data_IF_303559398409
#
_entry.id   IF_303559398409
#
_cell.length_a   1.000
_cell.length_b   1.000
_cell.length_c   1.000
_cell.angle_alpha   90.00
_cell.angle_beta   90.00
_cell.angle_gamma   90.00
#
_symmetry.space_group_name_H-M   'P 1'
#
loop_
_entity.id
_entity.type
_entity.pdbx_description
1 polymer ?
#
# COMPACT_ATOMS: atom_id res chain seq x y z
N UNK A 1 2.99 23.17 23.47
CA UNK A 1 2.13 24.23 23.17
C UNK A 1 0.47 23.51 22.99
N UNK A 2 -0.62 24.06 22.92
CA UNK A 2 -1.64 23.93 22.32
C UNK A 2 -1.43 23.37 20.98
N UNK A 3 -2.60 23.02 20.07
CA UNK A 3 -3.68 22.41 19.81
C UNK A 3 -3.56 20.93 19.14
N UNK A 4 -4.38 20.14 19.79
CA UNK A 4 -4.49 18.90 19.36
C UNK A 4 -5.98 18.25 19.14
N UNK A 5 -6.78 18.59 18.81
CA UNK A 5 -7.69 18.07 17.99
C UNK A 5 -8.86 18.42 17.29
N UNK A 6 -9.11 18.03 16.28
CA UNK A 6 -10.19 18.12 14.83
C UNK A 6 -9.33 18.79 14.20
N UNK A 7 -8.06 19.15 13.89
CA UNK A 7 -7.22 19.35 12.82
C UNK A 7 -7.00 17.64 12.12
N UNK A 8 -6.92 17.73 10.77
CA UNK A 8 -6.77 16.46 9.84
C UNK A 8 -4.98 16.12 10.18
N UNK A 9 -4.17 17.00 10.25
CA UNK A 9 -2.92 16.36 10.54
C UNK A 9 -2.48 15.96 11.96
N UNK A 10 -1.78 15.13 12.68
CA UNK A 10 -1.74 14.80 13.68
C UNK A 10 0.06 15.34 14.03
N UNK A 11 0.21 16.52 15.09
CA UNK A 11 1.40 16.78 15.06
C UNK A 11 2.35 16.21 16.00
N UNK A 12 3.56 16.23 16.36
CA UNK A 12 4.48 15.85 17.24
C UNK A 12 4.71 16.32 17.97
N UNK A 13 4.41 15.98 19.55
CA UNK A 13 3.99 16.63 21.11
C UNK A 13 3.60 15.46 21.91
N UNK A 14 3.57 15.63 22.52
CA UNK A 14 2.78 15.69 24.22
C UNK A 14 1.55 16.00 24.19
N UNK A 15 0.53 15.16 24.77
CA UNK A 15 -1.13 15.89 24.35
C UNK A 15 -1.76 15.04 26.12
N UNK A 16 -2.26 15.54 26.59
CA UNK A 16 -3.72 14.84 27.46
C UNK A 16 -5.19 14.62 26.52
N UNK A 17 -5.21 13.24 26.31
CA UNK A 17 -6.32 12.97 25.09
C UNK A 17 -6.86 11.84 25.55
N UNK A 18 -8.05 11.67 24.97
CA UNK A 18 -9.00 10.34 25.38
C UNK A 18 -8.93 9.58 23.78
N UNK A 19 -8.24 8.28 23.58
CA UNK A 19 -8.12 7.57 23.21
C UNK A 19 -9.35 6.72 22.99
N UNK A 20 -9.82 5.75 21.54
CA UNK A 20 -10.26 4.60 21.54
C UNK A 20 -10.03 3.96 20.37
N UNK A 21 -10.32 2.46 20.36
CA UNK A 21 -10.68 1.58 18.86
C UNK A 21 -11.52 1.48 18.34
N UNK A 22 -11.64 1.88 16.86
CA UNK A 22 -12.35 1.99 16.55
C UNK A 22 -12.58 0.73 15.35
N UNK A 23 -13.51 0.08 15.41
CA UNK A 23 -13.13 -1.16 14.03
C UNK A 23 -14.11 -0.01 12.89
N UNK A 24 -14.21 -0.86 11.34
CA UNK A 24 -14.45 -0.37 10.31
C UNK A 24 -15.84 -0.49 10.18
N UNK A 25 -16.88 -1.22 11.00
CA UNK A 25 -18.11 -0.70 11.34
C UNK A 25 -18.30 -0.14 12.26
N UNK A 26 -18.05 1.33 12.65
CA UNK A 26 -18.12 2.05 13.75
C UNK A 26 -18.27 1.48 15.23
N UNK A 27 -17.84 0.62 15.79
CA UNK A 27 -17.84 -0.02 17.19
C UNK A 27 -16.93 0.77 17.92
N UNK A 28 -16.92 1.00 18.80
CA UNK A 28 -16.24 1.93 19.96
C UNK A 28 -15.65 0.87 20.53
N UNK A 29 -14.58 0.91 21.18
CA UNK A 29 -13.91 -0.19 22.46
C UNK A 29 -12.46 0.06 22.77
N UNK A 30 -11.94 0.03 24.15
CA UNK A 30 -10.96 0.18 24.55
C UNK A 30 -11.09 1.89 24.84
N UNK A 31 -11.62 2.07 25.13
CA UNK A 31 -11.06 4.02 26.03
C UNK A 31 -10.86 4.21 27.11
N UNK A 32 -9.47 4.75 26.24
CA UNK A 32 -9.00 5.76 27.33
C UNK A 32 -8.42 6.76 27.78
N UNK A 33 -9.43 7.52 28.62
CA UNK A 33 -9.74 8.70 28.98
C UNK A 33 -8.00 10.05 29.87
N UNK A 34 -8.02 10.63 29.61
CA UNK A 34 -7.19 11.63 29.68
C UNK A 34 -5.84 11.05 30.18
N UNK A 35 -5.21 10.13 29.05
CA UNK A 35 -3.56 9.55 29.01
C UNK A 35 -2.93 10.70 28.54
N UNK A 36 -1.82 10.48 28.92
CA UNK A 36 -0.66 11.46 28.37
C UNK A 36 -0.10 10.87 27.22
N UNK A 37 -0.06 11.03 26.07
CA UNK A 37 0.13 10.77 24.48
C UNK A 37 1.13 11.31 24.04
N UNK A 38 2.51 10.56 23.93
CA UNK A 38 3.31 11.18 23.23
C UNK A 38 3.07 10.74 21.49
N UNK A 39 3.06 11.73 20.50
CA UNK A 39 3.13 11.93 19.33
C UNK A 39 4.59 11.64 18.82
N UNK A 40 5.06 11.13 18.08
CA UNK A 40 6.60 10.89 17.54
C UNK A 40 6.88 10.27 16.06
N UNK A 41 6.64 10.94 14.81
CA UNK A 41 6.01 10.59 13.55
C UNK A 41 4.77 10.47 13.75
N UNK A 42 4.26 8.88 12.65
CA UNK A 42 2.74 7.86 12.72
C UNK A 42 3.20 7.17 14.16
N UNK A 43 3.38 7.19 15.32
CA UNK A 43 3.58 6.76 16.78
C UNK A 43 2.82 7.37 17.80
N UNK A 44 1.68 7.16 17.89
CA UNK A 44 1.22 7.12 19.71
C UNK A 44 1.26 6.27 20.75
N UNK A 45 2.04 6.92 21.38
CA UNK A 45 2.29 5.90 22.73
C UNK A 45 2.19 6.68 24.33
N UNK A 46 1.32 5.87 25.13
CA UNK A 46 0.77 6.11 26.31
C UNK A 46 1.20 4.75 27.28
N UNK A 47 0.68 5.36 28.60
CA UNK A 47 0.38 4.16 29.68
C UNK A 47 -0.74 4.32 30.17
N UNK A 48 -1.49 3.22 30.01
CA UNK A 48 -3.03 3.23 30.82
C UNK A 48 -2.76 2.20 31.90
N UNK A 49 -3.35 2.25 33.44
CA UNK A 49 -3.47 0.86 34.06
C UNK A 49 -2.60 -0.12 34.24
N UNK A 50 -1.09 0.81 33.89
CA UNK A 50 -0.15 0.16 33.99
C UNK A 50 0.53 -0.42 32.79
N UNK A 51 -0.23 -0.21 31.87
CA UNK A 51 0.37 -1.20 30.40
C UNK A 51 0.57 -0.26 29.72
N UNK A 52 1.91 -0.07 28.87
CA UNK A 52 2.08 0.52 27.91
C UNK A 52 1.20 0.06 26.59
N UNK A 53 0.73 1.31 25.50
CA UNK A 53 0.38 0.85 24.37
C UNK A 53 0.82 2.15 23.49
N UNK A 54 0.85 1.37 22.35
CA UNK A 54 1.73 2.15 21.27
C UNK A 54 0.62 1.62 19.91
N UNK A 55 0.04 2.67 19.17
CA UNK A 55 -0.34 3.07 18.03
C UNK A 55 -0.02 3.61 16.86
N UNK A 56 0.21 2.99 15.65
CA UNK A 56 0.54 3.24 14.40
C UNK A 56 -0.25 3.61 13.53
N UNK A 57 0.03 4.91 12.92
CA UNK A 57 -1.44 5.06 11.98
C UNK A 57 -0.51 5.99 10.68
N UNK A 58 -1.45 5.51 9.50
CA UNK A 58 -0.76 5.80 8.23
C UNK A 58 -1.81 7.45 7.79
N UNK A 59 -2.76 7.21 8.04
CA UNK A 59 -3.88 8.29 7.69
C UNK A 59 -4.77 8.77 8.84
N UNK A 60 -4.90 9.84 8.94
CA UNK A 60 -5.49 10.55 9.46
C UNK A 60 -7.18 11.11 9.23
N UNK A 61 -8.25 11.56 9.75
CA UNK A 61 -9.27 11.91 9.35
C UNK A 61 -9.71 13.30 10.76
N UNK A 62 -10.04 14.48 10.19
CA UNK A 62 -10.31 15.52 11.47
C UNK A 62 -11.23 16.15 11.42
N UNK A 63 -12.42 16.81 12.69
CA UNK A 63 -13.19 17.92 12.79
C UNK A 63 -12.84 18.64 13.63
N UNK A 64 -12.59 19.89 13.63
CA UNK A 64 -12.56 21.02 13.90
C UNK A 64 -13.91 21.45 14.77
N UNK A 65 -14.98 20.99 14.32
CA UNK A 65 -16.90 21.01 14.80
C UNK A 65 -16.74 19.94 15.98
N UNK A 66 -16.19 18.85 15.94
CA UNK A 66 -15.97 18.27 16.67
C UNK A 66 -14.97 17.90 17.88
N UNK A 67 -14.13 18.61 18.05
CA UNK A 67 -12.68 18.41 18.22
C UNK A 67 -12.50 16.78 18.42
N UNK A 68 -12.10 16.17 16.88
CA UNK A 68 -12.06 14.88 17.08
C UNK A 68 -11.58 14.69 16.22
N UNK A 69 -10.19 13.60 16.14
CA UNK A 69 -9.36 12.62 14.45
C UNK A 69 -9.93 11.60 14.81
N UNK A 70 -10.11 10.55 13.90
CA UNK A 70 -10.17 9.31 13.39
C UNK A 70 -8.29 9.39 12.72
N UNK A 71 -7.66 8.00 13.14
CA UNK A 71 -6.40 7.55 12.75
C UNK A 71 -6.81 6.39 12.19
N UNK A 72 -6.36 5.80 10.93
CA UNK A 72 -6.42 4.51 10.41
C UNK A 72 -4.70 4.13 9.81
N UNK A 73 -4.53 2.70 10.39
CA UNK A 73 -3.23 2.18 10.31
C UNK A 73 -3.14 1.69 8.72
N UNK A 74 -3.68 1.63 7.43
CA UNK A 74 -3.70 0.90 6.49
C UNK A 74 -3.73 -0.56 6.45
N UNK A 75 -4.17 -1.40 7.86
CA UNK A 75 -4.19 -2.59 7.86
C UNK A 75 -5.52 -2.94 8.24
N UNK A 76 -6.58 -2.18 8.44
CA UNK A 76 -8.27 -2.23 8.70
C UNK A 76 -8.59 -1.52 10.18
N UNK A 77 -7.49 -1.42 11.36
CA UNK A 77 -7.67 -0.80 12.41
C UNK A 77 -7.48 0.85 12.00
N UNK A 78 -7.97 1.15 12.95
CA UNK A 78 -8.77 2.94 12.99
C UNK A 78 -8.88 2.97 14.86
N UNK A 79 -8.66 4.25 15.21
CA UNK A 79 -7.90 4.95 16.20
C UNK A 79 -9.17 6.11 16.57
N UNK A 80 -9.86 6.51 17.75
CA UNK A 80 -10.54 8.11 18.00
C UNK A 80 -9.43 8.75 18.62
N UNK A 81 -8.82 10.01 18.20
CA UNK A 81 -8.04 10.75 19.43
C UNK A 81 -9.39 11.89 19.23
N UNK A 82 -9.44 12.37 20.59
CA UNK A 82 -10.43 14.10 20.84
C UNK A 82 -10.00 13.92 22.40
N UNK A 83 -9.84 15.33 22.55
CA UNK A 83 -10.04 16.33 23.89
C UNK A 83 -11.51 16.33 24.67
N UNK A 84 -12.35 15.65 24.17
CA UNK A 84 -13.87 15.45 24.28
C UNK A 84 -13.55 14.42 25.45
N UNK A 85 -14.10 13.99 26.29
CA UNK A 85 -14.22 13.26 27.80
C UNK A 85 -15.52 12.02 27.87
N UNK A 86 -16.91 12.52 26.93
CA UNK A 86 -17.86 12.15 27.21
C UNK A 86 -18.71 11.42 26.11
N UNK A 87 -18.15 11.59 25.31
CA UNK A 87 -19.38 11.84 23.83
C UNK A 87 -18.75 10.73 23.12
N UNK A 88 -17.22 9.64 23.08
CA UNK A 88 -17.43 8.85 22.26
C UNK A 88 -18.19 7.29 22.78
N UNK A 89 -18.67 6.92 21.83
CA UNK A 89 -19.40 5.28 21.85
C UNK A 89 -20.58 5.26 22.16
N UNK A 90 -20.82 6.62 22.77
CA UNK A 90 -22.48 7.03 23.63
C UNK A 90 -23.59 7.46 22.76
N UNK A 91 -22.97 8.60 22.53
CA UNK A 91 -23.73 9.60 21.38
C UNK A 91 -23.27 9.38 20.30
N UNK A 92 -22.49 9.42 19.74
CA UNK A 92 -21.85 9.32 18.10
C UNK A 92 -22.05 7.90 17.81
N UNK A 93 -22.46 7.91 16.60
CA UNK A 93 -22.09 7.09 15.37
C UNK A 93 -21.15 7.50 14.46
N UNK A 94 -20.39 6.23 14.42
CA UNK A 94 -19.59 6.34 13.39
C UNK A 94 -19.38 5.47 11.92
N UNK A 95 -19.34 6.10 10.62
CA UNK A 95 -19.61 5.37 9.70
C UNK A 95 -18.44 5.45 8.86
N UNK A 96 -17.55 4.52 8.38
CA UNK A 96 -16.68 4.32 7.54
C UNK A 96 -17.60 4.54 6.03
N UNK A 97 -17.30 5.28 5.16
CA UNK A 97 -17.42 5.76 3.25
C UNK A 97 -16.55 4.87 2.60
N UNK A 98 -16.43 3.90 2.18
CA UNK A 98 -15.60 3.21 1.39
C UNK A 98 -15.83 3.14 0.09
N UNK A 99 -17.00 4.47 -0.25
CA UNK A 99 -17.09 4.70 -1.99
C UNK A 99 -16.28 5.56 -2.61
N UNK A 100 -15.72 5.08 -3.85
CA UNK A 100 -14.02 4.99 -4.16
C UNK A 100 -13.54 5.82 -4.77
N UNK A 101 -14.76 7.28 -4.80
CA UNK A 101 -14.07 8.79 -4.59
C UNK A 101 -13.70 9.66 -3.40
N UNK A 102 -14.39 9.62 -1.90
CA UNK A 102 -14.06 9.57 -1.08
C UNK A 102 -13.99 8.66 0.35
N UNK A 103 -12.72 8.76 0.61
CA UNK A 103 -12.03 7.86 1.57
C UNK A 103 -12.65 9.13 2.87
N UNK A 104 -13.76 8.35 3.78
CA UNK A 104 -14.29 9.76 4.88
C UNK A 104 -15.02 8.97 5.82
N UNK A 105 -15.15 9.68 6.66
CA UNK A 105 -15.61 8.76 8.10
C UNK A 105 -16.99 10.21 8.37
N UNK A 106 -18.09 9.64 8.73
CA UNK A 106 -19.06 10.02 9.05
C UNK A 106 -19.37 9.79 10.46
N UNK A 107 -19.54 11.22 11.41
CA UNK A 107 -19.85 10.91 12.52
C UNK A 107 -21.02 11.85 12.72
N UNK A 108 -22.45 10.69 13.36
CA UNK A 108 -23.15 12.13 13.55
C UNK A 108 -23.64 11.82 15.36
N UNK A 109 -23.47 12.60 15.62
CA UNK A 109 -24.08 13.39 16.83
C UNK A 109 -25.23 14.20 17.31
N UNK A 110 -25.91 13.46 18.32
CA UNK A 110 -27.32 14.32 18.24
C UNK A 110 -28.39 14.30 17.17
N UNK A 111 -28.05 13.55 16.18
CA UNK A 111 -28.98 13.85 14.89
C UNK A 111 -28.35 14.85 13.97
N UNK A 112 -27.43 15.52 14.51
CA UNK A 112 -26.33 16.08 13.75
C UNK A 112 -24.96 15.43 12.53
N UNK A 113 -24.98 15.25 11.43
CA UNK A 113 -23.82 14.48 11.14
C UNK A 113 -22.54 15.31 10.63
N UNK A 114 -22.02 15.24 11.11
CA UNK A 114 -20.49 15.66 10.53
C UNK A 114 -19.48 15.11 9.30
N UNK A 115 -18.81 15.61 8.76
CA UNK A 115 -18.26 14.81 7.86
C UNK A 115 -16.76 14.68 8.25
N UNK A 116 -15.87 13.92 8.37
CA UNK A 116 -14.40 14.07 8.69
C UNK A 116 -13.76 13.83 7.12
N UNK A 117 -13.19 14.97 6.56
CA UNK A 117 -12.42 14.71 5.36
C UNK A 117 -10.93 14.08 5.70
N UNK A 118 -10.07 13.57 4.97
CA UNK A 118 -9.00 12.72 5.50
C UNK A 118 -7.89 13.48 4.93
N UNK A 119 -6.77 14.30 5.52
CA UNK A 119 -5.70 14.72 5.93
C UNK A 119 -5.06 14.33 4.59
N UNK A 120 -5.15 15.59 3.56
CA UNK A 120 -4.51 15.83 2.80
C UNK A 120 -2.95 15.97 2.65
N UNK A 121 -2.31 16.50 4.05
CA UNK A 121 -1.01 16.36 3.58
C UNK A 121 -0.47 15.32 4.51
N UNK A 122 -1.43 14.42 4.70
CA UNK A 122 -0.76 12.73 4.62
C UNK A 122 -2.02 12.42 4.11
N UNK A 123 -1.59 12.55 2.49
CA UNK A 123 -1.71 11.62 1.66
C UNK A 123 -0.34 10.96 1.28
N UNK A 124 -0.62 9.70 2.32
CA UNK A 124 0.28 8.42 1.88
C UNK A 124 -0.31 7.64 0.83
N UNK A 125 -0.97 9.16 -0.18
CA UNK A 125 -0.34 8.92 -1.42
C UNK A 125 0.64 9.08 -1.57
N UNK A 126 1.88 8.33 -1.22
CA UNK A 126 2.45 7.92 -2.40
C UNK A 126 1.75 8.50 -3.50
N UNK A 127 1.53 9.89 -4.05
CA UNK A 127 1.49 10.08 -5.58
C UNK A 127 2.07 9.07 -6.17
N UNK A 128 1.26 8.07 -6.61
CA UNK A 128 1.97 7.07 -7.47
C UNK A 128 1.48 7.50 -8.82
N UNK A 129 1.77 8.46 -9.06
CA UNK A 129 1.13 8.99 -10.59
C UNK A 129 2.49 9.31 -11.27
N UNK A 130 2.01 8.16 -12.52
CA UNK A 130 3.33 8.35 -13.64
C UNK A 130 3.83 9.79 -13.51
N UNK A 131 5.05 9.91 -13.69
CA UNK A 131 5.79 11.35 -13.78
C UNK A 131 7.07 10.98 -13.80
N UNK A 132 7.87 11.88 -14.59
CA UNK A 132 9.46 12.16 -14.84
C UNK A 132 9.98 13.05 -13.62
N UNK A 133 11.50 12.85 -13.73
CA UNK A 133 12.33 13.49 -12.63
C UNK A 133 12.70 14.33 -13.73
N UNK A 134 12.96 15.86 -13.03
CA UNK A 134 13.63 16.34 -13.86
C UNK A 134 14.72 16.76 -14.13
N UNK A 135 15.18 16.68 -15.41
CA UNK A 135 15.99 16.65 -16.76
C UNK A 135 15.93 15.60 -17.90
N UNK A 136 14.67 15.10 -17.33
CA UNK A 136 14.31 13.85 -18.26
C UNK A 136 13.60 14.71 -20.15
N UNK A 137 14.49 14.31 -21.08
CA UNK A 137 14.37 15.07 -22.03
C UNK A 137 12.91 14.59 -22.98
N UNK A 138 12.13 15.14 -23.04
CA UNK A 138 10.86 14.45 -24.20
C UNK A 138 11.73 14.94 -25.40
N UNK A 139 10.89 14.03 -26.39
CA UNK A 139 10.83 13.94 -27.87
C UNK A 139 9.76 15.58 -28.11
N UNK A 140 10.68 16.50 -29.15
CA UNK A 140 9.79 17.04 -29.59
C UNK A 140 9.92 16.99 -31.06
N UNK A 141 9.04 17.67 -32.15
CA UNK A 141 8.97 18.00 -33.15
C UNK A 141 10.35 18.55 -33.85
N UNK A 142 10.82 19.75 -32.60
CA UNK A 142 12.18 20.61 -33.37
C UNK A 142 13.47 20.42 -32.13
N UNK A 143 13.27 18.74 -31.43
CA UNK A 143 14.69 18.21 -30.73
C UNK A 143 14.25 17.63 -29.85
N UNK A 144 14.67 17.91 -28.65
CA UNK A 144 15.01 17.54 -27.19
C UNK A 144 14.83 18.44 -26.32
N UNK A 145 13.56 18.34 -25.56
CA UNK A 145 13.94 19.27 -24.55
C UNK A 145 13.07 18.75 -23.23
N UNK A 146 13.70 19.41 -21.88
CA UNK A 146 13.54 18.90 -20.77
C UNK A 146 12.25 18.79 -20.12
N UNK A 147 11.68 17.99 -19.83
CA UNK A 147 10.48 18.03 -19.10
C UNK A 147 9.96 19.29 -18.33
N UNK A 148 10.47 19.77 -17.58
CA UNK A 148 9.98 20.91 -16.96
C UNK A 148 10.29 21.91 -17.53
N UNK A 149 10.94 22.42 -18.83
CA UNK A 149 10.21 23.24 -20.03
C UNK A 149 9.66 23.52 -20.68
N UNK A 150 8.59 22.14 -20.19
CA UNK A 150 7.43 21.99 -21.81
C UNK A 150 6.43 22.71 -20.61
N UNK A 151 5.34 23.48 -21.32
CA UNK A 151 4.35 24.19 -21.36
C UNK A 151 3.06 24.15 -21.77
N UNK A 152 1.74 24.52 -21.85
CA UNK A 152 0.60 24.31 -22.21
C UNK A 152 0.96 24.87 -23.49
N UNK A 153 0.27 24.55 -24.77
CA UNK A 153 0.55 25.03 -25.87
C UNK A 153 1.94 24.45 -26.99
N UNK A 154 2.40 23.77 -25.89
CA UNK A 154 3.85 23.10 -26.45
C UNK A 154 3.36 22.00 -27.37
N UNK A 155 4.27 21.66 -28.76
CA UNK A 155 4.30 20.41 -29.37
C UNK A 155 5.04 19.29 -28.80
N UNK A 156 4.63 18.16 -28.77
CA UNK A 156 5.44 16.94 -28.23
C UNK A 156 5.13 15.79 -29.39
N UNK A 157 6.30 15.37 -29.94
CA UNK A 157 6.24 13.70 -30.53
C UNK A 157 5.50 12.68 -29.79
N UNK A 158 4.31 12.57 -30.58
CA UNK A 158 3.70 11.33 -30.42
C UNK A 158 3.94 9.95 -30.81
N UNK A 159 4.05 8.59 -30.61
CA UNK A 159 3.84 7.39 -31.14
C UNK A 159 2.89 7.44 -31.33
N UNK A 160 2.02 7.25 -32.49
CA UNK A 160 0.64 6.24 -32.91
C UNK A 160 0.74 4.75 -32.30
N UNK A 161 0.39 4.04 -32.44
CA UNK A 161 -0.13 2.53 -31.96
C UNK A 161 0.55 1.67 -33.27
N UNK A 162 0.12 2.33 -34.52
CA UNK A 162 1.37 1.80 -35.81
C UNK A 162 2.32 2.43 -35.86
N UNK A 163 3.25 2.67 -34.75
CA UNK A 163 4.50 3.55 -35.00
C UNK A 163 4.56 4.71 -35.77
N UNK A 164 3.56 5.21 -36.38
CA UNK A 164 3.42 6.78 -37.13
C UNK A 164 4.07 8.08 -35.80
N UNK A 165 4.90 9.15 -35.94
CA UNK A 165 5.15 9.64 -35.01
C UNK A 165 4.40 11.50 -35.66
N UNK A 166 4.16 11.68 -34.69
CA UNK A 166 2.85 13.21 -34.86
C UNK A 166 2.76 14.01 -33.99
N UNK A 167 3.16 15.09 -34.51
CA UNK A 167 2.81 16.06 -33.59
C UNK A 167 1.49 16.41 -32.59
N UNK A 168 1.29 16.82 -31.34
CA UNK A 168 0.50 17.34 -30.52
C UNK A 168 0.57 18.04 -29.28
N UNK A 169 -0.30 18.91 -29.60
CA UNK A 169 -0.04 20.01 -27.90
C UNK A 169 -0.38 19.67 -26.85
N UNK A 170 0.43 20.28 -26.18
CA UNK A 170 0.09 19.64 -24.38
C UNK A 170 -0.77 20.90 -24.19
N UNK A 171 -1.92 19.90 -23.69
CA UNK A 171 -3.12 20.85 -23.16
C UNK A 171 -3.30 20.50 -21.67
N UNK A 172 -2.33 20.06 -21.00
CA UNK A 172 -1.85 20.06 -19.33
C UNK A 172 -0.37 19.91 -19.42
N UNK A 173 0.51 20.35 -18.45
CA UNK A 173 1.58 20.43 -17.99
C UNK A 173 1.74 20.50 -16.25
N UNK A 174 2.02 19.21 -15.62
CA UNK A 174 2.00 19.55 -13.88
C UNK A 174 2.98 19.18 -13.50
N UNK A 175 3.33 20.07 -12.25
CA UNK A 175 4.37 19.18 -11.41
C UNK A 175 4.16 19.60 -9.63
N UNK A 176 5.30 18.76 -8.82
CA UNK A 176 5.11 18.90 -7.81
C UNK A 176 6.60 18.55 -7.22
N UNK A 177 6.54 18.62 -5.96
CA UNK A 177 7.42 17.65 -5.20
C UNK A 177 7.25 16.86 -4.60
N UNK A 178 8.13 15.19 -4.50
CA UNK A 178 8.25 14.51 -3.32
C UNK A 178 9.24 14.12 -2.68
N UNK A 179 9.09 13.69 -1.49
CA UNK A 179 9.72 13.10 -0.36
C UNK A 179 10.04 11.74 0.00
N UNK A 180 11.22 10.86 0.41
CA UNK A 180 10.80 9.26 0.15
C UNK A 180 10.73 9.08 1.77
N UNK A 181 10.09 7.93 1.78
CA UNK A 181 9.62 7.22 3.42
C UNK A 181 10.36 6.16 3.39
N UNK A 182 11.73 5.94 3.60
CA UNK A 182 12.67 4.87 3.86
C UNK A 182 12.22 3.64 5.10
N UNK A 183 11.09 3.70 5.59
CA UNK A 183 10.68 2.64 6.57
C UNK A 183 9.32 2.20 5.51
N UNK A 184 9.31 2.68 4.51
CA UNK A 184 8.03 1.63 3.19
C UNK A 184 9.13 0.50 2.38
N UNK A 185 8.11 -0.33 1.87
CA UNK A 185 8.68 -1.47 0.99
C UNK A 185 9.36 0.28 -0.30
N UNK A 186 10.64 -0.45 -0.88
CA UNK A 186 10.81 0.68 -2.28
C UNK A 186 9.79 0.96 -2.55
N UNK A 187 8.89 0.30 -3.39
CA UNK A 187 7.71 0.51 -4.72
C UNK A 187 6.53 1.53 -4.27
N UNK A 188 6.61 1.38 -2.00
CA UNK A 188 5.82 2.46 -1.82
C UNK A 188 6.22 3.49 -1.52
N UNK A 189 7.78 3.75 -0.85
CA UNK A 189 8.83 4.79 -0.45
C UNK A 189 8.88 6.17 -1.19
N UNK A 190 8.35 5.87 -2.45
CA UNK A 190 8.78 6.71 -3.50
C UNK A 190 9.99 6.79 -3.95
N UNK A 191 10.70 6.11 -3.39
CA UNK A 191 12.17 6.11 -4.61
C UNK A 191 11.65 6.26 -6.40
N UNK A 192 12.89 6.89 -7.00
CA UNK A 192 12.46 7.11 -8.25
C UNK A 192 12.96 5.63 -8.54
N UNK A 193 12.42 5.09 -9.92
CA UNK A 193 13.30 3.94 -10.60
C UNK A 193 14.10 4.42 -11.69
N UNK A 194 15.23 4.23 -11.90
CA UNK A 194 16.42 4.68 -12.00
C UNK A 194 16.63 3.35 -13.17
N UNK A 195 16.61 3.80 -14.58
CA UNK A 195 16.40 3.14 -15.74
C UNK A 195 18.15 3.36 -16.27
N UNK A 196 19.19 2.69 -16.16
CA UNK A 196 20.17 2.80 -16.75
C UNK A 196 20.75 3.22 -18.24
N UNK A 197 21.41 4.03 -18.92
CA UNK A 197 21.66 4.17 -19.91
C UNK A 197 21.69 2.41 -20.80
N UNK A 198 20.78 2.10 -21.85
CA UNK A 198 21.20 1.00 -22.59
C UNK A 198 20.63 -0.16 -21.72
N UNK A 199 19.59 0.33 -20.74
CA UNK A 199 18.90 -0.85 -20.18
C UNK A 199 18.21 -1.95 -20.67
N UNK A 200 17.57 -0.97 -21.46
CA UNK A 200 16.46 -1.77 -22.50
C UNK A 200 16.91 -2.15 -23.91
N UNK A 201 17.24 -1.61 -24.47
CA UNK A 201 18.02 -2.21 -26.11
C UNK A 201 19.37 -1.01 -25.95
N UNK A 202 20.01 -1.11 -26.99
CA UNK A 202 21.22 -0.37 -27.28
C UNK A 202 20.53 1.14 -27.61
N UNK A 203 21.13 1.90 -26.93
CA UNK A 203 21.05 3.12 -26.94
C UNK A 203 19.19 4.03 -26.31
N UNK A 204 19.16 2.19 -25.73
CA UNK A 204 17.72 3.03 -24.94
C UNK A 204 17.64 2.71 -23.20
N UNK A 205 17.57 3.32 -22.27
CA UNK A 205 17.57 5.21 -22.97
C UNK A 205 18.99 5.38 -23.07
N UNK A 206 19.33 6.30 -23.69
CA UNK A 206 20.28 6.43 -24.39
C UNK A 206 21.18 7.57 -23.02
N UNK A 207 20.51 7.75 -22.37
CA UNK A 207 21.04 8.54 -20.52
C UNK A 207 20.39 7.50 -19.22
N UNK A 208 20.96 7.92 -18.60
CA UNK A 208 19.74 7.44 -17.00
C UNK A 208 18.70 8.07 -17.38
N UNK A 209 17.78 7.35 -17.34
CA UNK A 209 16.01 7.96 -16.98
C UNK A 209 15.52 7.61 -15.53
N UNK A 210 14.90 8.81 -15.38
CA UNK A 210 14.41 8.23 -13.99
C UNK A 210 13.18 8.62 -13.85
N UNK A 211 12.05 7.93 -13.31
CA UNK A 211 10.63 8.31 -13.00
C UNK A 211 10.05 7.29 -12.06
N UNK A 212 9.01 8.08 -11.90
CA UNK A 212 8.02 6.90 -10.52
C UNK A 212 7.78 5.80 -10.76
N UNK A 213 7.77 5.04 -9.84
CA UNK A 213 7.40 3.40 -9.69
C UNK A 213 6.58 3.41 -10.59
N UNK A 214 5.24 4.04 -10.93
CA UNK A 214 4.13 3.61 -11.83
C UNK A 214 3.79 4.19 -12.76
N UNK A 215 5.10 5.01 -12.95
CA UNK A 215 5.09 5.50 -14.48
C UNK A 215 5.45 4.49 -15.60
N UNK A 216 4.65 4.45 -16.56
CA UNK A 216 4.30 3.37 -17.56
C UNK A 216 5.55 3.68 -19.09
N UNK A 217 6.12 2.71 -19.14
CA UNK A 217 6.77 1.95 -20.12
C UNK A 217 5.89 1.83 -21.23
N UNK A 218 6.44 1.59 -22.51
CA UNK A 218 5.66 1.49 -23.53
C UNK A 218 6.60 0.39 -23.88
N UNK A 219 6.32 -1.35 -23.81
CA UNK A 219 7.10 -2.66 -24.23
C UNK A 219 5.95 -3.82 -25.14
N UNK A 220 6.44 -4.08 -26.35
CA UNK A 220 5.81 -4.65 -26.72
C UNK A 220 3.94 -4.21 -26.74
N UNK A 221 3.74 -3.46 -27.14
CA UNK A 221 2.61 -3.37 -27.29
C UNK A 221 1.35 -2.54 -26.10
N UNK A 222 2.51 -2.79 -24.74
CA UNK A 222 1.33 -2.33 -23.41
C UNK A 222 2.16 -1.27 -23.09
N UNK A 223 1.44 -0.44 -22.02
CA UNK A 223 2.23 -0.20 -20.73
C UNK A 223 2.14 -0.80 -19.71
N UNK A 224 3.69 -0.67 -19.52
CA UNK A 224 4.34 -1.59 -18.19
C UNK A 224 4.40 -0.77 -17.71
N UNK A 225 4.47 -0.71 -15.76
CA UNK A 225 5.26 0.34 -14.87
C UNK A 225 6.32 0.05 -14.30
N UNK A 226 6.87 1.37 -14.44
CA UNK A 226 8.76 1.23 -14.22
C UNK A 226 8.93 -0.18 -12.94
N UNK A 227 8.04 -0.14 -11.95
CA UNK A 227 8.79 -1.11 -10.47
C UNK A 227 8.48 -2.66 -11.25
N UNK A 228 7.60 -3.11 -12.31
CA UNK A 228 7.56 -4.56 -12.43
C UNK A 228 8.91 -4.87 -13.37
N UNK A 229 9.36 -3.94 -13.39
CA UNK A 229 10.80 -3.76 -14.12
C UNK A 229 11.98 -4.04 -13.61
N UNK A 230 12.31 -3.55 -12.11
CA UNK A 230 12.90 -3.27 -11.33
C UNK A 230 13.70 -4.87 -11.29
N UNK A 231 14.87 -4.75 -11.82
CA UNK A 231 16.06 -6.14 -11.85
C UNK A 231 17.11 -5.93 -10.93
N UNK A 232 16.98 -4.94 -10.13
CA UNK A 232 18.19 -4.19 -8.65
C UNK A 232 19.45 -4.43 -9.79
N UNK A 233 19.75 -4.21 -10.89
CA UNK A 233 20.79 -4.29 -11.42
C UNK A 233 20.57 -2.58 -12.61
N UNK A 234 20.56 -3.21 -13.84
CA UNK A 234 20.20 -2.14 -14.84
C UNK A 234 19.25 -1.24 -14.92
N UNK A 235 17.43 -1.99 -13.85
CA UNK A 235 16.51 -0.99 -13.13
C UNK A 235 16.42 -1.13 -11.79
N UNK A 236 16.22 0.15 -10.85
CA UNK A 236 16.71 0.37 -9.49
C UNK A 236 15.93 1.39 -9.17
N UNK A 237 15.75 0.84 -7.78
CA UNK A 237 15.24 1.91 -7.11
C UNK A 237 16.09 2.90 -6.78
N UNK A 238 16.74 4.48 -6.85
CA UNK A 238 17.31 5.01 -6.64
C UNK A 238 17.29 5.60 -5.36
N UNK A 239 17.70 5.24 -4.21
CA UNK A 239 17.73 4.93 -2.87
C UNK A 239 18.88 5.96 -2.11
N UNK A 240 19.52 6.89 -3.28
CA UNK A 240 20.63 7.94 -2.61
C UNK A 240 19.48 9.28 -3.12
N UNK A 241 18.40 9.32 -3.84
CA UNK A 241 17.38 9.90 -3.99
C UNK A 241 15.90 10.23 -2.67
N UNK A 242 16.52 11.41 -1.64
CA UNK A 242 15.73 11.03 -0.82
C UNK A 242 14.73 12.20 -0.77
N UNK A 243 14.60 12.92 -1.57
CA UNK A 243 13.55 13.89 -2.65
C UNK A 243 13.71 14.46 -3.87
N UNK A 244 13.12 14.75 -4.65
CA UNK A 244 12.86 15.41 -6.30
C UNK A 244 11.63 15.85 -6.54
N UNK A 245 11.67 16.76 -7.44
CA UNK A 245 10.97 17.78 -8.40
C UNK A 245 10.30 16.67 -9.26
N UNK A 246 9.09 16.54 -9.64
CA UNK A 246 8.77 15.51 -10.76
C UNK A 246 7.54 16.37 -11.31
N UNK A 247 7.60 16.10 -12.63
CA UNK A 247 6.72 16.96 -13.77
C UNK A 247 6.16 15.20 -14.77
N UNK A 248 4.43 16.17 -15.29
CA UNK A 248 4.31 15.47 -16.52
C UNK A 248 3.50 16.43 -17.97
N UNK A 249 3.27 15.63 -18.76
CA UNK A 249 2.29 16.61 -19.70
C UNK A 249 1.04 15.93 -20.11
N UNK A 250 0.47 16.51 -20.50
CA UNK A 250 -1.01 15.48 -21.24
C UNK A 250 -1.12 16.22 -22.79
N UNK A 251 -1.90 15.36 -23.62
CA UNK A 251 -2.11 15.64 -24.52
C UNK A 251 -3.97 15.20 -24.74
N UNK A 252 -4.27 15.81 -26.03
CA UNK A 252 -5.75 15.84 -25.61
C UNK A 252 -6.20 14.23 -25.64
N UNK A 253 -5.98 13.15 -26.46
CA UNK A 253 -6.01 11.86 -25.94
C UNK A 253 -4.20 11.63 -25.37
N UNK A 254 -4.59 10.21 -24.92
CA UNK A 254 -3.50 9.54 -24.12
C UNK A 254 -2.71 9.03 -24.79
N UNK A 255 -1.66 9.35 -24.45
CA UNK A 255 -0.86 9.08 -26.23
C UNK A 255 0.69 8.38 -25.39
N UNK A 256 1.84 7.69 -26.59
CA UNK A 256 2.89 7.44 -26.57
C UNK A 256 3.83 8.73 -26.80
N UNK A 257 4.65 9.04 -25.66
CA UNK A 257 6.00 9.86 -26.41
C UNK A 257 7.05 9.36 -25.89
N UNK A 258 8.40 9.72 -26.38
CA UNK A 258 9.58 9.24 -26.46
C UNK A 258 10.19 10.21 -25.20
N UNK A 259 10.57 9.41 -24.14
CA UNK A 259 11.54 10.45 -22.80
C UNK A 259 12.75 9.38 -22.50
N UNK A 260 13.93 10.47 -23.22
CA UNK A 260 15.18 10.06 -23.24
C UNK A 260 15.55 8.86 -23.64
N UNK A 261 14.46 8.84 -24.45
CA UNK A 261 14.52 7.38 -25.77
C UNK A 261 13.81 6.48 -25.66
N UNK A 262 13.10 6.31 -24.65
CA UNK A 262 12.14 5.54 -24.04
C UNK A 262 10.90 5.88 -25.03
N UNK A 263 9.84 4.86 -25.15
CA UNK A 263 8.66 5.33 -25.33
C UNK A 263 7.94 4.78 -24.06
N UNK A 264 7.21 5.87 -23.40
CA UNK A 264 6.65 6.33 -22.46
C UNK A 264 5.53 6.83 -22.24
N UNK A 265 4.39 6.99 -21.27
CA UNK A 265 2.98 7.60 -21.51
C UNK A 265 2.87 8.74 -21.36
N UNK A 266 1.67 9.91 -21.65
CA UNK A 266 1.77 11.30 -21.68
C UNK A 266 1.04 10.82 -20.00
N UNK A 267 0.52 11.76 -19.55
CA UNK A 267 -0.68 11.89 -18.02
C UNK A 267 -2.09 11.78 -18.93
N UNK A 268 -2.73 10.27 -18.17
CA UNK A 268 -4.16 10.24 -17.90
C UNK A 268 -4.71 10.75 -16.70
N UNK A 269 -5.42 11.98 -17.07
CA UNK A 269 -5.92 11.94 -16.10
C UNK A 269 -7.29 11.42 -15.71
N UNK A 270 -6.94 10.64 -14.35
CA UNK A 270 -7.73 9.22 -13.60
C UNK A 270 -8.70 10.21 -12.75
N UNK A 271 -8.82 11.58 -12.22
CA UNK A 271 -8.98 12.22 -11.32
C UNK A 271 -7.84 12.84 -10.05
N UNK A 272 -6.24 12.38 -10.72
CA UNK A 272 -5.41 13.02 -9.53
C UNK A 272 -4.54 14.26 -9.61
N UNK A 273 -5.37 15.40 -11.06
CA UNK A 273 -4.77 16.40 -10.66
C UNK A 273 -4.78 17.37 -10.22
N UNK A 274 -5.65 17.30 -9.42
CA UNK A 274 -5.74 18.21 -8.21
C UNK A 274 -4.20 18.03 -7.22
N UNK A 275 -3.39 17.43 -7.22
CA UNK A 275 -2.28 16.68 -6.29
C UNK A 275 -1.13 17.27 -7.41
N UNK A 276 -1.25 17.79 -8.39
CA UNK A 276 -0.14 18.58 -9.34
C UNK A 276 0.00 20.33 -8.86
N UNK A 277 0.63 20.84 -9.22
CA UNK A 277 0.98 22.58 -9.73
C UNK A 277 0.93 22.54 -10.84
N UNK A 278 0.40 24.14 -11.20
CA UNK A 278 0.43 24.41 -12.82
C UNK A 278 1.12 25.93 -12.57
N UNK A 279 2.05 25.58 -13.27
CA UNK A 279 2.60 27.13 -14.09
C UNK A 279 1.59 27.95 -15.03
N UNK A 280 0.83 29.20 -14.77
CA UNK A 280 0.45 30.20 -15.79
C UNK A 280 -1.57 30.42 -15.13
N UNK A 281 -2.27 31.18 -16.08
CA UNK A 281 -3.46 32.14 -15.73
C UNK A 281 -4.57 31.42 -15.59
N UNK A 282 -4.58 29.72 -16.60
CA UNK A 282 -5.69 29.37 -17.25
C UNK A 282 -5.62 28.54 -16.09
N UNK A 283 -6.91 28.51 -15.53
CA UNK A 283 -7.49 27.25 -14.81
C UNK A 283 -8.01 26.39 -15.62
N UNK A 284 -7.71 25.42 -15.89
CA UNK A 284 -8.18 24.25 -16.55
C UNK A 284 -9.72 24.32 -16.04
N UNK A 285 -10.70 24.24 -17.06
CA UNK A 285 -12.12 23.69 -16.47
C UNK A 285 -12.18 22.24 -16.40
N UNK A 286 -12.54 22.06 -15.10
CA UNK A 286 -12.92 20.28 -14.63
C UNK A 286 -13.15 19.64 -15.68
N UNK A 287 -12.06 18.85 -16.66
CA UNK A 287 -11.90 17.82 -17.86
C UNK A 287 -12.48 16.51 -16.88
N UNK A 288 -13.77 15.61 -16.89
CA UNK A 288 -14.09 14.28 -16.04
C UNK A 288 -12.62 13.46 -16.36
N UNK A 289 -12.68 12.97 -15.10
CA UNK A 289 -11.73 11.66 -14.96
C UNK A 289 -11.75 10.73 -16.22
N UNK A 290 -10.89 10.29 -16.77
CA UNK A 290 -10.33 9.15 -17.74
C UNK A 290 -10.86 8.17 -17.01
N UNK A 291 -10.52 6.60 -18.06
CA UNK A 291 -10.04 5.49 -17.58
C UNK A 291 -9.15 4.97 -18.33
N UNK A 292 -8.49 4.17 -17.52
CA UNK A 292 -7.55 2.89 -18.78
C UNK A 292 -8.14 1.91 -19.58
N UNK A 293 -9.19 1.72 -19.05
CA UNK A 293 -9.99 0.73 -20.39
C UNK A 293 -10.59 1.24 -21.40
N UNK A 294 -11.16 2.81 -21.59
CA UNK A 294 -11.46 3.69 -22.22
C UNK A 294 -10.83 4.38 -22.84
N UNK A 295 -9.57 5.23 -23.09
CA UNK A 295 -9.23 6.80 -22.97
C UNK A 295 -7.68 6.16 -23.16
N UNK A 296 -7.22 4.95 -23.00
CA UNK A 296 -5.99 4.83 -22.91
C UNK A 296 -5.31 4.35 -24.48
N UNK A 297 -4.15 5.16 -25.13
CA UNK A 297 -3.40 5.31 -26.09
C UNK A 297 -3.34 3.70 -26.42
N UNK A 298 -2.67 2.79 -26.02
CA UNK A 298 -2.57 1.03 -26.02
C UNK A 298 -2.63 0.68 -23.84
N UNK A 299 -3.39 -0.54 -23.90
CA UNK A 299 -3.68 -1.56 -22.85
C UNK A 299 -2.46 -1.54 -21.93
N UNK A 300 -2.82 -0.95 -20.41
CA UNK A 300 -2.03 -1.07 -19.36
C UNK A 300 -2.39 -2.60 -19.38
N UNK A 301 -0.94 -3.58 -18.90
CA UNK A 301 -0.77 -4.83 -18.23
C UNK A 301 0.24 -4.87 -17.50
N UNK A 302 -0.57 -5.99 -16.25
CA UNK A 302 0.57 -6.22 -14.99
C UNK A 302 0.34 -8.03 -15.11
N UNK A 303 0.08 -8.25 -15.95
CA UNK A 303 -0.12 -9.72 -16.44
C UNK A 303 1.28 -10.87 -16.94
N UNK A 304 1.38 -11.34 -15.76
CA UNK A 304 2.94 -12.30 -15.96
C UNK A 304 3.20 -12.66 -16.69
N UNK A 305 2.22 -13.51 -17.74
CA UNK A 305 2.61 -14.41 -18.66
C UNK A 305 3.31 -13.05 -19.83
N UNK A 306 2.96 -11.46 -19.91
CA UNK A 306 3.15 -10.76 -20.59
C UNK A 306 4.32 -10.00 -20.12
N UNK A 307 4.74 -9.71 -18.60
CA UNK A 307 5.93 -8.82 -18.00
C UNK A 307 6.70 -9.74 -17.99
N UNK A 308 6.80 -11.24 -17.21
CA UNK A 308 8.01 -11.46 -17.20
C UNK A 308 8.38 -12.09 -17.53
N UNK A 309 8.13 -12.14 -19.28
CA UNK A 309 9.26 -12.81 -20.40
C UNK A 309 10.45 -11.18 -20.66
N UNK A 310 9.45 -10.33 -20.60
CA UNK A 310 10.19 -8.54 -20.83
C UNK A 310 11.17 -8.65 -20.08
N UNK A 311 10.50 -8.42 -18.71
CA UNK A 311 11.71 -8.75 -17.15
C UNK A 311 12.87 -9.31 -17.75
N UNK A 312 12.47 -10.96 -17.79
CA UNK A 312 13.69 -11.66 -18.33
C UNK A 312 14.65 -11.49 -19.05
N UNK A 313 14.55 -9.96 -20.79
CA UNK A 313 14.99 -9.98 -21.58
C UNK A 313 15.98 -8.94 -20.80
N UNK A 314 15.47 -7.90 -20.39
CA UNK A 314 16.21 -6.85 -19.54
C UNK A 314 17.10 -7.43 -18.56
N UNK A 315 17.12 -8.21 -17.84
CA UNK A 315 17.80 -8.68 -16.57
C UNK A 315 19.05 -9.45 -17.41
N UNK A 316 18.60 -10.58 -18.35
CA UNK A 316 19.77 -10.82 -19.12
C UNK A 316 21.16 -9.67 -20.05
N UNK A 317 20.22 -8.74 -20.21
CA UNK A 317 21.01 -7.42 -21.00
C UNK A 317 21.58 -6.87 -19.93
N UNK A 318 21.37 -6.85 -18.54
CA UNK A 318 22.31 -6.10 -17.64
C UNK A 318 23.17 -6.69 -16.78
N UNK A 319 23.57 -7.80 -17.25
CA UNK A 319 25.06 -8.11 -17.02
C UNK A 319 25.74 -7.44 -18.12
N UNK A 320 25.46 -6.75 -19.25
CA UNK A 320 26.41 -6.15 -20.11
C UNK A 320 26.42 -4.56 -19.92
N UNK A 321 25.65 -3.99 -19.27
CA UNK A 321 25.05 -2.44 -18.88
C UNK A 321 25.60 -2.70 -16.95
N UNK A 322 25.63 -3.14 -16.40
CA UNK A 322 26.04 -3.29 -14.92
C UNK A 322 27.01 -4.17 -14.54
N UNK A 323 27.84 -4.70 -14.94
CA UNK A 323 29.06 -6.10 -14.83
C UNK A 323 28.97 -5.93 -13.24
N UNK A 324 29.75 -4.90 -12.85
CA UNK A 324 29.81 -4.52 -11.30
C UNK A 324 29.09 -4.85 -10.33
N UNK A 325 27.36 -4.76 -10.69
CA UNK A 325 26.34 -4.96 -9.45
C UNK A 325 25.97 -5.81 -9.16
N UNK A 326 26.87 -6.24 -7.98
CA UNK A 326 26.11 -7.47 -7.46
C UNK A 326 24.65 -7.23 -7.02
N UNK A 327 24.00 -8.43 -7.25
CA UNK A 327 22.49 -8.71 -6.93
C UNK A 327 22.28 -9.00 -5.43
N UNK A 328 22.45 -8.30 -4.68
CA UNK A 328 22.15 -9.06 -3.26
C UNK A 328 20.71 -10.04 -3.56
N UNK A 329 21.24 -11.40 -3.78
CA UNK A 329 20.15 -12.35 -2.87
C UNK A 329 19.53 -12.61 -2.13
N UNK A 330 17.94 -12.47 -1.60
CA UNK A 330 17.36 -12.73 -0.85
C UNK A 330 17.22 -13.66 -0.47
N UNK A 331 17.61 -14.42 0.81
CA UNK A 331 17.34 -15.44 1.59
C UNK A 331 16.09 -15.98 1.50
N UNK A 332 15.35 -17.17 0.67
CA UNK A 332 13.74 -17.41 0.96
C UNK A 332 14.18 -18.89 1.99
N UNK A 333 12.62 -19.01 2.34
CA UNK A 333 12.18 -20.12 2.98
C UNK A 333 10.78 -20.25 2.91
N UNK A 334 10.80 -21.65 3.07
CA UNK A 334 8.91 -22.39 2.89
C UNK A 334 8.62 -23.07 4.25
N UNK A 335 9.31 -22.72 5.17
CA UNK A 335 8.81 -22.69 6.69
C UNK A 335 8.03 -20.89 7.09
N UNK A 336 6.58 -21.34 7.31
CA UNK A 336 5.98 -20.09 7.58
C UNK A 336 5.97 -19.49 8.84
N UNK A 337 7.12 -20.13 10.25
CA UNK A 337 7.04 -20.35 11.67
C UNK A 337 5.39 -20.32 11.75
N UNK A 338 4.44 -21.06 11.55
CA UNK A 338 2.97 -21.19 11.73
C UNK A 338 3.18 -21.14 13.35
N UNK A 339 2.50 -20.46 14.26
CA UNK A 339 2.16 -20.41 15.74
C UNK A 339 0.71 -19.83 16.05
N UNK A 340 0.48 -20.36 16.86
CA UNK A 340 -1.09 -19.14 17.96
C UNK A 340 -0.56 -18.49 18.94
N UNK A 341 -1.03 -17.78 18.70
CA UNK A 341 -0.97 -16.67 20.44
C UNK A 341 -2.38 -16.65 20.90
N UNK A 342 -2.39 -16.37 21.73
CA UNK A 342 -3.80 -17.12 22.97
C UNK A 342 -4.01 -15.50 23.33
N UNK A 343 -4.94 -15.06 23.72
CA UNK A 343 -5.77 -14.12 24.65
C UNK A 343 -4.95 -14.27 25.64
N UNK A 344 -4.61 -15.58 26.42
CA UNK A 344 -3.91 -15.20 27.64
C UNK A 344 -2.43 -15.03 27.74
N UNK A 345 -2.02 -14.64 26.36
CA UNK A 345 -0.50 -13.98 26.23
C UNK A 345 -0.15 -15.46 26.15
N UNK A 346 -0.09 -16.75 25.75
CA UNK A 346 0.45 -17.86 25.77
C UNK A 346 0.76 -18.49 24.18
N UNK A 347 2.07 -18.62 23.73
CA UNK A 347 2.27 -19.02 22.68
C UNK A 347 1.63 -20.97 22.15
N UNK A 348 1.41 -21.03 21.69
CA UNK A 348 1.05 -22.82 21.09
C UNK A 348 1.21 -23.19 19.45
N UNK A 349 2.59 -23.52 19.68
CA UNK A 349 3.48 -24.19 18.94
C UNK A 349 2.48 -25.83 18.18
N UNK A 350 2.42 -25.91 16.88
CA UNK A 350 1.88 -27.16 15.98
C UNK A 350 2.50 -28.54 16.67
N UNK A 351 1.46 -29.47 17.58
CA UNK A 351 1.88 -30.56 18.12
C UNK A 351 1.71 -31.51 16.68
N UNK A 352 1.11 -31.36 15.41
CA UNK A 352 1.36 -32.28 14.57
C UNK A 352 1.05 -31.58 12.90
N UNK A 353 1.65 -31.77 12.48
CA UNK A 353 1.84 -31.06 10.71
C UNK A 353 1.95 -32.21 9.96
N UNK A 354 0.59 -32.61 9.07
CA UNK A 354 0.43 -33.78 7.92
C UNK A 354 -0.36 -33.40 7.02
N UNK A 355 0.12 -33.33 5.43
CA UNK A 355 -0.99 -32.80 4.38
C UNK A 355 -1.50 -32.23 4.43
N UNK A 356 -1.05 -30.99 5.10
CA UNK A 356 -1.86 -29.48 4.84
C UNK A 356 -2.70 -29.45 6.08
N UNK A 357 -2.70 -30.57 6.65
CA UNK A 357 -3.59 -30.35 8.35
C UNK A 357 -2.72 -30.08 9.55
N UNK A 358 -3.12 -28.64 10.34
CA UNK A 358 -1.96 -28.39 11.27
C UNK A 358 -3.02 -28.61 12.81
N UNK A 359 -2.18 -28.90 13.73
CA UNK A 359 -2.95 -29.13 14.70
C UNK A 359 -2.30 -28.75 16.08
N UNK A 360 -3.21 -28.28 17.21
CA UNK A 360 -2.74 -27.32 18.28
C UNK A 360 -3.10 -27.60 19.43
N UNK A 361 -2.96 -27.84 20.38
CA UNK A 361 -3.17 -28.78 22.35
C UNK A 361 -4.20 -26.88 22.29
N UNK A 362 -5.20 -27.01 22.29
CA UNK A 362 -5.90 -25.85 23.01
C UNK A 362 -6.35 -25.72 24.35
N UNK A 363 -5.61 -25.00 25.13
CA UNK A 363 -5.56 -24.69 27.03
C UNK A 363 -7.21 -24.28 26.91
N UNK A 364 -8.06 -24.35 28.37
CA UNK A 364 -9.04 -24.20 28.58
C UNK A 364 -8.91 -22.89 29.21
N UNK A 365 -10.26 -22.05 28.75
CA UNK A 365 -9.97 -20.72 28.94
C UNK A 365 -9.98 -19.48 27.62
N UNK A 366 -9.46 -20.37 26.85
CA UNK A 366 -8.87 -19.56 25.72
C UNK A 366 -10.26 -19.29 25.11
N UNK A 367 -10.54 -18.36 24.24
CA UNK A 367 -11.44 -17.57 23.65
C UNK A 367 -11.39 -16.92 22.22
N UNK A 368 -10.32 -15.99 22.30
CA UNK A 368 -9.85 -15.92 20.76
C UNK A 368 -8.12 -16.39 20.69
N UNK A 369 -7.59 -16.24 19.73
CA UNK A 369 -6.43 -16.48 19.03
C UNK A 369 -5.81 -15.83 17.58
N UNK A 370 -4.73 -15.43 17.77
CA UNK A 370 -4.02 -14.99 16.60
C UNK A 370 -3.36 -15.75 15.98
N UNK A 371 -3.71 -16.14 14.31
CA UNK A 371 -2.92 -17.24 13.41
C UNK A 371 -1.66 -16.21 13.54
N UNK A 372 -0.59 -16.69 13.43
CA UNK A 372 0.78 -16.10 13.16
C UNK A 372 1.46 -16.83 12.27
N UNK A 373 2.08 -16.01 11.07
CA UNK A 373 3.12 -16.93 10.03
C UNK A 373 4.05 -15.85 9.36
N UNK A 374 5.01 -16.33 9.37
CA UNK A 374 5.72 -14.93 8.26
C UNK A 374 5.10 -14.49 7.02
N UNK A 375 5.32 -13.39 6.76
CA UNK A 375 4.40 -13.24 5.65
C UNK A 375 5.25 -12.41 4.72
N UNK A 376 4.97 -12.56 3.12
CA UNK A 376 5.96 -11.81 2.32
C UNK A 376 5.02 -11.47 1.00
N UNK A 377 5.54 -10.62 0.45
CA UNK A 377 4.73 -10.58 -1.30
C UNK A 377 4.81 -10.94 -1.98
N UNK A 378 4.41 -11.54 -2.79
CA UNK A 378 4.58 -12.35 -4.00
C UNK A 378 5.58 -11.11 -5.19
N UNK A 379 5.10 -9.73 -4.93
CA UNK A 379 5.91 -9.11 -5.54
C UNK A 379 7.61 -8.90 -5.53
N UNK A 380 7.84 -9.31 -4.16
CA UNK A 380 9.29 -9.41 -3.39
C UNK A 380 10.04 -11.15 -3.74
N UNK A 381 9.57 -12.12 -3.08
CA UNK A 381 9.76 -13.26 -3.09
C UNK A 381 9.60 -13.84 -4.11
N UNK A 382 9.06 -13.78 -4.95
CA UNK A 382 8.54 -14.52 -6.82
C UNK A 382 9.12 -13.42 -7.79
N UNK A 383 9.11 -12.20 -7.62
CA UNK A 383 9.88 -11.27 -8.63
C UNK A 383 9.09 -10.00 -9.23
N UNK A 384 9.34 -9.08 -9.38
CA UNK A 384 8.65 -7.93 -9.32
C UNK A 384 7.82 -7.34 -10.60
N UNK A 385 8.01 -8.44 -11.17
CA UNK A 385 7.29 -8.57 -12.72
C UNK A 385 5.32 -9.35 -12.20
N UNK A 386 5.62 -10.16 -10.27
CA UNK A 386 4.07 -9.77 -10.04
C UNK A 386 3.63 -8.60 -9.90
N UNK A 387 2.10 -8.09 -10.09
CA UNK A 387 1.60 -7.19 -9.02
C UNK A 387 0.67 -8.05 -7.63
N UNK A 388 0.99 -8.58 -7.45
CA UNK A 388 0.61 -8.89 -5.76
C UNK A 388 1.48 -8.40 -5.11
N UNK A 389 1.33 -7.27 -4.26
CA UNK A 389 1.65 -6.61 -3.31
C UNK A 389 1.16 -7.01 -2.35
N UNK A 390 0.24 -7.96 -2.07
CA UNK A 390 -0.34 -8.10 -0.53
C UNK A 390 0.85 -9.09 0.46
N UNK A 391 0.78 -8.41 1.54
CA UNK A 391 2.00 -9.50 2.36
C UNK A 391 1.04 -10.35 3.06
N UNK A 392 1.36 -11.80 2.26
CA UNK A 392 0.44 -13.13 1.91
C UNK A 392 1.20 -14.07 3.23
N UNK A 393 0.47 -14.60 4.57
CA UNK A 393 0.72 -15.56 5.39
C UNK A 393 0.80 -16.85 4.78
N UNK A 394 -0.43 -17.38 5.47
CA UNK A 394 -0.90 -18.49 5.06
C UNK A 394 -2.35 -18.74 4.91
N UNK A 395 -2.47 -19.85 3.90
CA UNK A 395 -4.32 -19.64 3.59
C UNK A 395 -4.78 -20.95 4.09
N UNK A 396 -5.73 -20.22 5.04
CA UNK A 396 -6.67 -21.15 6.04
C UNK A 396 -7.55 -21.41 5.31
N UNK A 397 -8.17 -23.12 5.19
CA UNK A 397 -9.23 -23.60 4.72
C UNK A 397 -9.84 -23.65 6.36
N UNK A 398 -10.24 -24.84 6.03
CA UNK A 398 -11.40 -25.55 7.53
C UNK A 398 -10.89 -25.70 8.86
N UNK A 399 -11.32 -24.57 9.88
CA UNK A 399 -10.89 -24.62 11.30
C UNK A 399 -11.81 -25.22 12.09
N UNK A 400 -11.25 -26.26 12.72
CA UNK A 400 -12.02 -27.22 13.59
C UNK A 400 -11.85 -27.24 15.00
N UNK A 401 -12.26 -27.39 16.15
CA UNK A 401 -12.12 -27.62 17.32
C UNK A 401 -12.33 -29.43 18.03
N UNK A 402 -11.62 -29.60 18.21
CA UNK A 402 -12.39 -31.29 18.63
C UNK A 402 -12.24 -31.77 20.17
N UNK A 403 -12.98 -32.11 20.91
CA UNK A 403 -12.88 -32.54 22.21
C UNK A 403 -13.53 -33.45 22.74
N UNK A 404 -13.49 -34.47 23.80
CA UNK A 404 -13.77 -35.90 24.09
C UNK A 404 -15.75 -35.77 23.38
N UNK A 405 -16.21 -34.55 23.71
CA UNK A 405 -17.69 -34.76 23.40
C UNK A 405 -17.95 -34.55 22.10
N UNK A 406 -16.96 -34.17 21.18
CA UNK A 406 -16.97 -34.08 19.24
C UNK A 406 -16.30 -33.10 18.75
N UNK A 407 -16.57 -32.91 17.30
CA UNK A 407 -15.76 -31.69 16.87
C UNK A 407 -16.94 -30.68 16.34
N UNK A 408 -16.52 -29.63 16.64
CA UNK A 408 -17.10 -28.24 16.32
C UNK A 408 -16.12 -27.64 15.11
N UNK A 409 -16.99 -26.86 13.94
CA UNK A 409 -16.67 -26.36 12.58
C UNK A 409 -16.15 -24.53 13.22
N UNK A 410 -15.43 -24.17 12.97
CA UNK A 410 -15.16 -22.29 12.59
C UNK A 410 -15.13 -22.26 11.57
N UNK A 411 -15.97 -21.20 11.86
CA UNK A 411 -16.53 -20.79 9.94
C UNK A 411 -16.31 -19.22 10.30
N UNK A 412 -15.98 -18.22 10.93
CA UNK A 412 -16.13 -16.63 11.47
C UNK A 412 -15.19 -16.58 10.42
N UNK A 413 -14.12 -16.78 9.89
CA UNK A 413 -12.93 -16.67 9.19
C UNK A 413 -13.73 -16.74 7.56
N UNK A 414 -14.81 -17.80 7.41
CA UNK A 414 -14.81 -17.86 6.15
C UNK A 414 -16.22 -16.95 5.65
N UNK A 415 -16.96 -16.28 6.92
CA UNK A 415 -18.46 -15.61 6.91
C UNK A 415 -17.85 -14.65 6.89
N UNK A 416 -17.17 -14.05 7.94
CA UNK A 416 -17.20 -12.57 8.02
C UNK A 416 -16.49 -11.61 6.82
N UNK A 417 -16.96 -10.63 6.55
CA UNK A 417 -16.53 -9.86 5.50
C UNK A 417 -15.13 -9.23 5.65
N UNK A 418 -14.88 -8.59 6.71
CA UNK A 418 -14.08 -8.09 7.20
C UNK A 418 -13.20 -8.47 8.19
N UNK A 419 -12.16 -8.83 8.33
CA UNK A 419 -11.78 -9.71 9.74
C UNK A 419 -10.01 -9.21 9.82
N UNK A 420 -9.81 -8.63 11.13
CA UNK A 420 -8.42 -8.21 11.43
C UNK A 420 -7.24 -9.40 11.55
N UNK A 421 -6.45 -8.85 10.46
CA UNK A 421 -5.11 -9.92 9.95
C UNK A 421 -5.90 -10.79 8.90
N UNK A 422 -6.54 -10.78 7.97
CA UNK A 422 -7.17 -11.53 6.90
C UNK A 422 -7.69 -10.53 5.37
N UNK A 423 -7.22 -11.23 4.53
CA UNK A 423 -7.79 -10.00 3.17
C UNK A 423 -9.48 -10.61 2.73
N UNK A 424 -9.87 -9.79 2.15
CA UNK A 424 -11.18 -9.86 1.47
C UNK A 424 -11.45 -11.45 1.40
N UNK A 425 -12.48 -11.87 1.60
CA UNK A 425 -12.90 -13.57 1.21
C UNK A 425 -13.28 -13.23 0.47
N UNK A 426 -13.15 -14.40 -1.13
CA UNK A 426 -13.52 -14.16 -2.59
C UNK A 426 -13.96 -15.83 -2.73
N UNK A 427 -14.89 -16.25 -1.64
CA UNK A 427 -15.66 -17.39 -1.61
C UNK A 427 -15.49 -18.88 -2.25
N UNK A 428 -13.45 -18.41 -1.77
CA UNK A 428 -12.81 -19.68 -2.72
C UNK A 428 -12.29 -20.93 -1.19
N UNK A 429 -11.78 -22.06 -1.60
CA UNK A 429 -11.89 -22.91 -0.19
C UNK A 429 -11.40 -22.34 1.26
N UNK A 430 -9.93 -21.42 0.70
CA UNK A 430 -8.75 -21.03 1.71
C UNK A 430 -9.43 -19.13 1.67
N UNK A 431 -8.62 -18.59 2.54
CA UNK A 431 -8.63 -17.48 3.12
C UNK A 431 -7.41 -17.03 3.32
N UNK A 432 -6.65 -16.25 2.44
CA UNK A 432 -5.53 -15.52 2.90
C UNK A 432 -5.35 -14.75 4.68
N UNK A 433 -4.37 -14.61 5.32
CA UNK A 433 -3.91 -14.15 6.71
C UNK A 433 -2.65 -13.31 5.93
N UNK A 434 -2.75 -12.25 6.77
CA UNK A 434 -1.95 -11.29 6.76
C UNK A 434 -0.49 -11.50 7.50
N UNK A 435 -0.29 -12.74 8.04
CA UNK A 435 0.94 -13.00 9.16
C UNK A 435 0.79 -12.61 10.34
N UNK A 436 -1.02 -12.16 10.74
CA UNK A 436 -1.14 -12.17 12.36
C UNK A 436 -2.77 -11.71 12.22
N UNK A 437 -3.35 -13.22 11.74
CA UNK A 437 -4.74 -13.18 11.93
C UNK A 437 -5.47 -13.38 13.10
N UNK A 438 -6.80 -12.56 13.42
CA UNK A 438 -7.68 -13.03 14.35
C UNK A 438 -8.81 -14.00 14.06
N UNK A 439 -8.76 -14.83 15.12
CA UNK A 439 -10.08 -15.71 15.17
C UNK A 439 -10.44 -15.76 16.38
N UNK A 440 -11.96 -15.35 16.27
CA UNK A 440 -12.81 -15.61 17.68
C UNK A 440 -13.08 -17.06 18.02
N UNK A 441 -13.08 -17.54 18.91
CA UNK A 441 -13.35 -18.99 19.58
C UNK A 441 -14.43 -19.05 20.65
N UNK A 442 -15.38 -17.96 20.50
CA UNK A 442 -16.59 -17.65 21.29
C UNK A 442 -17.49 -18.85 21.58
N UNK A 443 -17.62 -19.12 19.75
CA UNK A 443 -18.60 -20.28 19.72
C UNK A 443 -18.43 -21.66 20.44
N UNK A 444 -16.78 -21.48 20.75
CA UNK A 444 -16.70 -23.18 21.46
C UNK A 444 -17.82 -22.97 22.78
N UNK A 445 -18.39 -24.53 22.35
CA UNK A 445 -19.76 -25.13 23.74
C UNK A 445 -18.61 -25.00 24.99
N UNK A 446 -17.36 -25.60 25.07
CA UNK A 446 -17.00 -26.29 26.45
C UNK A 446 -15.61 -25.77 26.50
N UNK A 447 -15.02 -25.36 27.90
CA UNK A 447 -14.07 -24.54 28.30
C UNK A 447 -12.91 -25.69 28.53
N UNK A 448 -13.37 -26.74 28.14
CA UNK A 448 -12.08 -28.10 28.34
C UNK A 448 -11.06 -27.47 27.45
N UNK A 449 -9.75 -28.38 27.72
CA UNK A 449 -8.57 -28.97 26.49
C UNK A 449 -9.64 -29.34 25.57
N UNK A 450 -8.96 -28.76 24.16
CA UNK A 450 -9.61 -29.14 22.52
C UNK A 450 -7.87 -29.36 21.78
N UNK A 451 -8.16 -29.95 20.93
CA UNK A 451 -7.48 -29.79 19.50
C UNK A 451 -8.07 -28.72 18.71
N UNK A 452 -7.36 -27.64 18.53
CA UNK A 452 -7.78 -27.00 16.97
C UNK A 452 -6.95 -27.44 15.84
N UNK A 453 -7.58 -28.25 14.54
CA UNK A 453 -7.09 -28.68 13.54
C UNK A 453 -7.61 -27.56 12.37
N UNK A 454 -6.54 -27.05 11.47
CA UNK A 454 -6.79 -25.87 10.84
C UNK A 454 -6.36 -26.16 9.47
N UNK A 455 -6.31 -26.52 8.12
CA UNK A 455 -6.54 -26.78 6.92
C UNK A 455 -5.25 -25.61 6.26
N UNK A 456 -3.74 -25.69 5.63
CA UNK A 456 -2.98 -24.79 5.50
C UNK A 456 -2.72 -25.32 4.10
N UNK A 457 -3.16 -24.38 2.33
CA UNK A 457 -3.30 -25.10 1.29
C UNK A 457 -2.03 -25.37 1.15
N UNK A 458 -0.65 -24.28 1.64
CA UNK A 458 0.60 -23.96 1.14
C UNK A 458 1.03 -23.12 1.73
N UNK A 459 2.45 -22.76 2.49
CA UNK A 459 3.22 -21.92 2.73
C UNK A 459 4.66 -21.61 1.85
N UNK A 460 4.60 -20.07 2.12
CA UNK A 460 5.81 -19.34 0.96
C UNK A 460 5.78 -19.20 -0.33
N UNK A 461 6.87 -18.76 -0.75
CA UNK A 461 8.23 -18.44 -0.22
C UNK A 461 7.90 -17.72 0.48
N UNK A 462 8.75 -17.12 1.95
CA UNK A 462 9.37 -16.50 2.68
C UNK A 462 10.45 -15.92 2.62
N UNK A 463 10.70 -14.85 3.19
CA UNK A 463 12.01 -13.88 3.45
C UNK A 463 12.40 -14.48 4.62
N UNK A 464 13.61 -15.40 4.84
CA UNK A 464 14.18 -15.93 5.59
C UNK A 464 14.50 -15.31 7.38
N UNK A 465 15.14 -13.95 6.21
CA UNK A 465 15.70 -13.40 7.49
C UNK A 465 15.89 -11.40 7.08
N UNK A 466 15.08 -10.77 7.30
CA UNK A 466 15.34 -9.19 6.82
C UNK A 466 16.65 -9.02 8.28
N UNK A 467 17.22 -8.24 8.00
CA UNK A 467 18.61 -7.65 9.26
C UNK A 467 17.53 -7.05 10.07
N UNK A 468 18.03 -7.58 10.86
CA UNK A 468 16.82 -7.03 12.67
C UNK A 468 16.44 -5.36 12.36
N UNK A 469 17.56 -4.55 12.07
CA UNK A 469 17.57 -3.21 11.93
C UNK A 469 16.41 -2.67 10.61
N UNK A 470 15.43 -3.57 9.55
CA UNK A 470 14.74 -3.29 8.73
C UNK A 470 13.37 -3.95 9.77
N UNK A 471 13.30 -4.95 10.38
CA UNK A 471 11.98 -5.15 11.33
C UNK A 471 11.87 -4.30 12.41
N UNK A 472 12.86 -3.92 13.12
CA UNK A 472 12.55 -3.22 14.08
C UNK A 472 12.28 -1.49 13.52
N UNK A 473 11.94 -1.43 12.33
CA UNK A 473 12.00 -0.03 11.42
C UNK A 473 10.26 -0.16 10.94
N UNK A 474 9.90 -1.54 10.96
CA UNK A 474 8.37 -1.85 10.22
C UNK A 474 7.81 -2.36 10.82
N UNK A 475 8.23 -2.17 12.78
CA UNK A 475 6.84 -2.83 13.78
C UNK A 475 7.12 -1.52 14.72
#
# INVERSE_FOLDING_TARGET
MPDMPGKQVIQNGTYTLTLANLSSNGKVSNVFTDVKVTVSGQTLSFTADGTSYSYTYDYSWGSTSLNEIIAGNGHGGYYIITTSKSNIGTSYKYNYNSDTSKNQWTVTNNGTTYTLSQDSSMSSTGSFDPCFLAGTLIQTPDGLVAVEDLGIGDLVSVTLPDGTAVARKIIWAGSNQKQTFPWQHDDEAGYPVRILKNAISEGVPFKDLLVTAEHCLFLNGHFIPARMLVNGRSISYDRSITSYDYYHVETEDHAIITADGVLTETYLNTGNRGMFSQSGTVVSLSSPSKSWEADAAVPLTTDRAIVEPIFREIEARAEQVAPHTESTQTVLTSDSDLHLLCDNGSTLRPVKSEMGKVEFLLPAGVRSIQIMSRASRPSDVVGPFLDDRRELGVPVGNVTISNAKGTQKITSHQTTASLSGWYPTDASRYRWTAGNAWLSLEERKEDGMAVLSMEIAGSGPYIESVNEAQTALRA
#
